data_IF_891896728661
#
_entry.id   IF_891896728661
#
_cell.length_a   1.000
_cell.length_b   1.000
_cell.length_c   1.000
_cell.angle_alpha   90.00
_cell.angle_beta   90.00
_cell.angle_gamma   90.00
#
_symmetry.space_group_name_H-M   'P 1'
#
loop_
_entity.id
_entity.type
_entity.pdbx_description
1 polymer ?
#
# COMPACT_ATOMS: atom_id res chain seq x y z
N UNK A 1 -3.64 -28.08 -57.89
CA UNK A 1 -2.83 -27.05 -57.48
C UNK A 1 -3.32 -25.90 -57.00
N UNK A 2 -3.47 -25.60 -55.23
CA UNK A 2 -2.28 -24.53 -55.18
C UNK A 2 -2.27 -23.17 -55.57
N UNK A 3 -2.36 -22.12 -55.40
CA UNK A 3 -2.27 -21.73 -53.66
C UNK A 3 -2.64 -20.27 -53.58
N UNK A 4 -3.56 -20.49 -52.74
CA UNK A 4 -3.97 -19.07 -51.79
C UNK A 4 -3.78 -18.92 -50.79
N UNK A 5 -2.97 -18.30 -50.14
CA UNK A 5 -1.94 -18.18 -49.06
C UNK A 5 -1.16 -17.64 -48.53
N UNK A 6 -0.21 -16.27 -49.33
CA UNK A 6 0.51 -15.48 -49.24
C UNK A 6 0.31 -14.22 -48.87
N UNK A 7 -0.49 -14.00 -49.26
CA UNK A 7 -0.97 -11.75 -48.69
C UNK A 7 -1.28 -11.88 -47.52
N UNK A 8 -1.71 -12.75 -46.90
CA UNK A 8 -2.33 -12.55 -44.89
C UNK A 8 -1.20 -12.68 -44.50
N UNK A 9 -0.21 -13.53 -44.64
CA UNK A 9 1.11 -13.84 -43.76
C UNK A 9 1.97 -12.40 -43.65
N UNK A 10 2.12 -11.83 -44.93
CA UNK A 10 2.84 -10.47 -44.72
C UNK A 10 2.53 -9.23 -44.25
N UNK A 11 1.00 -9.36 -44.13
CA UNK A 11 0.36 -8.11 -43.46
C UNK A 11 1.10 -8.46 -41.72
N UNK A 12 0.72 -9.65 -41.47
CA UNK A 12 0.94 -10.29 -39.99
C UNK A 12 2.67 -9.72 -39.88
N UNK A 13 3.40 -10.08 -40.27
CA UNK A 13 4.96 -10.12 -40.57
C UNK A 13 5.22 -8.39 -40.16
N UNK A 14 4.60 -7.51 -41.41
CA UNK A 14 5.08 -6.44 -41.62
C UNK A 14 4.73 -5.61 -40.19
N UNK A 15 2.92 -5.79 -39.30
CA UNK A 15 2.72 -5.17 -38.13
C UNK A 15 3.14 -5.59 -36.97
N UNK A 16 4.03 -6.98 -36.84
CA UNK A 16 5.28 -7.29 -35.91
C UNK A 16 6.52 -6.57 -36.12
N UNK A 17 7.26 -6.13 -37.23
CA UNK A 17 8.17 -5.91 -37.25
C UNK A 17 7.88 -4.06 -37.21
N UNK A 18 6.87 -3.73 -37.92
CA UNK A 18 6.55 -2.34 -37.20
C UNK A 18 6.26 -1.93 -35.92
N UNK A 19 5.76 -2.84 -34.59
CA UNK A 19 5.60 -3.41 -33.45
C UNK A 19 6.88 -3.34 -32.69
N UNK A 20 7.79 -3.90 -33.42
CA UNK A 20 9.74 -3.72 -32.78
C UNK A 20 9.88 -2.63 -33.27
N UNK A 21 9.96 -1.73 -34.11
CA UNK A 21 10.37 -0.87 -34.99
C UNK A 21 10.07 1.06 -33.81
N UNK A 22 9.06 0.70 -33.95
CA UNK A 22 8.25 2.00 -32.62
C UNK A 22 8.52 1.52 -31.49
N UNK A 23 9.10 0.54 -31.07
CA UNK A 23 10.05 0.01 -29.50
C UNK A 23 8.79 -0.08 -28.69
N UNK A 24 7.37 -0.05 -29.00
CA UNK A 24 6.06 -1.27 -28.19
C UNK A 24 6.44 -2.53 -27.91
N UNK A 25 7.01 -2.59 -27.13
CA UNK A 25 7.82 -3.77 -26.18
C UNK A 25 6.64 -4.28 -26.02
N UNK A 26 5.78 -4.94 -25.98
CA UNK A 26 4.45 -5.39 -25.51
C UNK A 26 5.10 -6.78 -24.12
N UNK A 27 6.24 -6.75 -24.53
CA UNK A 27 7.16 -7.45 -23.13
C UNK A 27 7.04 -6.13 -21.92
N UNK A 28 6.00 -6.07 -21.31
CA UNK A 28 6.03 -5.74 -19.97
C UNK A 28 6.60 -5.86 -19.20
N UNK A 29 7.93 -5.76 -18.99
CA UNK A 29 9.29 -5.99 -18.19
C UNK A 29 8.81 -6.55 -16.58
N UNK A 30 9.25 -7.64 -16.58
CA UNK A 30 9.38 -7.83 -15.39
C UNK A 30 10.18 -6.53 -14.30
N UNK A 31 9.22 -6.18 -13.81
CA UNK A 31 10.01 -4.85 -12.95
C UNK A 31 10.85 -5.50 -11.78
N UNK A 32 12.66 -5.99 -12.02
CA UNK A 32 13.50 -6.12 -11.73
C UNK A 32 12.87 -6.84 -10.82
N UNK A 33 12.25 -8.19 -10.88
CA UNK A 33 11.86 -9.02 -9.54
C UNK A 33 13.12 -10.14 -8.79
N UNK A 34 13.14 -9.55 -7.53
CA UNK A 34 14.86 -10.27 -7.47
C UNK A 34 15.04 -11.77 -7.50
N UNK A 35 16.52 -11.88 -8.04
CA UNK A 35 16.92 -13.36 -8.16
C UNK A 35 16.20 -14.45 -7.49
N UNK A 36 15.59 -15.60 -8.09
CA UNK A 36 15.40 -16.53 -7.21
C UNK A 36 15.98 -17.12 -6.00
N UNK A 37 15.93 -17.03 -4.94
CA UNK A 37 16.94 -17.47 -3.52
C UNK A 37 17.16 -16.55 -2.96
N UNK A 38 17.35 -14.70 -3.86
CA UNK A 38 17.69 -14.04 -3.01
C UNK A 38 17.31 -13.44 -1.83
N UNK A 39 17.96 -12.60 -1.21
CA UNK A 39 17.10 -12.36 -0.07
C UNK A 39 16.00 -11.47 -0.01
N UNK A 40 16.36 -10.84 -1.28
CA UNK A 40 14.55 -9.99 -1.79
C UNK A 40 13.45 -11.57 -2.22
N UNK A 41 13.79 -12.16 -3.00
CA UNK A 41 12.82 -13.18 -3.22
C UNK A 41 12.40 -13.91 -1.95
N UNK A 42 12.97 -13.81 -0.97
CA UNK A 42 12.75 -14.36 0.46
C UNK A 42 12.02 -13.81 1.23
N UNK A 43 11.42 -12.29 0.71
CA UNK A 43 10.57 -11.49 1.97
C UNK A 43 9.21 -11.78 1.50
N UNK A 44 8.74 -12.17 3.42
CA UNK A 44 7.32 -12.40 3.47
C UNK A 44 6.54 -11.11 3.75
N UNK A 45 5.27 -11.65 3.12
CA UNK A 45 4.03 -10.79 2.62
C UNK A 45 4.12 -9.57 3.87
N UNK A 46 4.26 -9.69 5.18
CA UNK A 46 4.84 -8.57 6.14
C UNK A 46 5.58 -7.96 6.16
N UNK A 47 7.09 -8.10 5.42
CA UNK A 47 8.22 -7.71 5.21
C UNK A 47 7.65 -6.48 3.97
N UNK A 48 6.98 -7.59 3.18
CA UNK A 48 6.77 -6.30 2.11
C UNK A 48 5.66 -5.69 2.14
N UNK A 49 4.79 -5.30 3.53
CA UNK A 49 4.04 -4.35 3.67
C UNK A 49 5.03 -2.78 4.04
N UNK A 50 5.99 -2.98 5.20
CA UNK A 50 6.81 -2.23 5.59
C UNK A 50 7.92 -1.58 4.28
N UNK A 51 8.40 -2.37 3.36
CA UNK A 51 8.67 -2.04 2.53
C UNK A 51 7.97 -1.60 1.35
N UNK A 52 6.51 -1.78 1.31
CA UNK A 52 5.52 -0.57 0.55
C UNK A 52 5.34 0.65 1.07
N UNK A 53 5.34 0.73 2.78
CA UNK A 53 4.68 1.99 2.88
C UNK A 53 6.01 2.63 2.81
N UNK A 54 7.14 2.08 3.03
CA UNK A 54 8.62 3.35 2.98
C UNK A 54 8.66 3.92 1.55
N UNK A 55 8.60 2.76 0.44
CA UNK A 55 9.07 2.75 -0.71
C UNK A 55 8.22 3.64 -1.98
N UNK A 56 7.16 2.97 -1.13
CA UNK A 56 5.74 3.40 -2.36
C UNK A 56 5.03 4.14 -2.25
N UNK A 57 4.68 4.50 -0.77
CA UNK A 57 2.95 5.26 0.00
C UNK A 57 3.51 6.79 0.09
N UNK A 58 5.26 6.77 1.05
CA UNK A 58 5.26 8.14 1.49
C UNK A 58 6.00 8.76 0.43
N UNK A 59 5.11 10.20 0.91
CA UNK A 59 6.05 11.16 -0.06
C UNK A 59 7.12 12.11 1.08
N UNK A 60 7.70 13.06 0.52
CA UNK A 60 9.21 13.54 1.13
C UNK A 60 8.92 13.75 2.42
N UNK A 61 7.64 14.06 2.85
CA UNK A 61 6.97 14.77 3.93
C UNK A 61 6.38 13.57 5.25
N UNK A 62 6.58 12.14 4.67
CA UNK A 62 6.23 11.24 5.22
C UNK A 62 4.22 11.18 5.07
N UNK A 63 3.53 11.61 4.24
CA UNK A 63 1.96 11.25 3.79
C UNK A 63 1.88 10.77 3.42
N UNK A 64 0.85 10.27 3.68
CA UNK A 64 0.69 9.11 2.80
C UNK A 64 -0.38 9.37 1.30
N UNK A 65 0.28 8.66 0.03
CA UNK A 65 0.25 9.14 -1.01
C UNK A 65 -0.93 8.45 -1.45
N UNK A 66 -1.91 8.88 -2.82
CA UNK A 66 -2.86 7.80 -3.49
C UNK A 66 -4.06 7.88 -2.67
N UNK A 67 -3.87 8.13 -1.10
CA UNK A 67 -5.41 8.14 -0.23
C UNK A 67 -6.66 8.41 -0.60
N UNK A 68 -7.42 7.77 -0.70
CA UNK A 68 -8.92 8.81 -0.59
C UNK A 68 -9.64 8.81 0.88
N UNK A 69 -9.43 10.03 1.63
CA UNK A 69 -9.78 10.49 2.84
C UNK A 69 -11.02 9.87 3.00
N UNK A 70 -12.18 10.57 2.45
CA UNK A 70 -13.70 10.20 2.50
C UNK A 70 -14.06 8.05 2.83
N UNK A 71 -13.28 7.41 2.07
CA UNK A 71 -13.09 6.03 2.07
C UNK A 71 -12.33 5.52 3.28
N UNK A 72 -11.15 6.15 3.64
CA UNK A 72 -10.51 6.03 5.07
C UNK A 72 -10.92 6.38 6.46
N UNK A 73 -12.32 7.61 6.30
CA UNK A 73 -13.33 7.77 7.35
C UNK A 73 -14.13 6.75 7.53
N UNK A 74 -14.69 6.10 6.45
CA UNK A 74 -15.86 5.10 6.71
C UNK A 74 -15.52 4.28 7.28
N UNK A 75 -14.03 3.83 6.89
CA UNK A 75 -13.53 2.25 7.16
C UNK A 75 -12.68 2.48 8.92
N UNK A 76 -12.42 4.03 8.59
CA UNK A 76 -11.63 4.02 10.70
C UNK A 76 -13.11 4.28 11.36
N UNK A 77 -13.79 5.05 11.04
CA UNK A 77 -15.48 4.94 11.66
C UNK A 77 -15.87 3.03 12.16
N UNK A 78 -15.80 2.76 10.92
CA UNK A 78 -16.11 1.36 10.69
C UNK A 78 -15.50 0.46 12.14
N UNK A 79 -13.68 0.49 11.94
CA UNK A 79 -12.87 -0.72 12.76
C UNK A 79 -12.47 -0.13 13.62
N UNK A 80 -11.73 1.41 13.69
CA UNK A 80 -10.87 1.70 14.51
C UNK A 80 -11.49 2.30 15.89
N UNK A 81 -12.64 3.33 15.65
CA UNK A 81 -13.41 4.01 16.18
C UNK A 81 -14.17 3.37 17.85
N UNK A 82 -14.56 2.21 17.50
CA UNK A 82 -14.75 1.49 19.00
C UNK A 82 -13.82 1.44 19.86
N UNK A 83 -12.44 1.59 19.86
CA UNK A 83 -11.17 1.44 20.51
C UNK A 83 -10.87 3.07 20.44
N UNK A 84 -10.51 3.65 19.41
CA UNK A 84 -9.89 4.94 19.54
C UNK A 84 -10.86 6.21 19.56
N UNK A 85 -11.86 6.20 19.20
CA UNK A 85 -12.88 7.16 19.27
C UNK A 85 -13.04 7.37 18.15
N UNK A 86 -13.81 8.35 17.56
CA UNK A 86 -14.66 9.14 16.49
C UNK A 86 -13.48 10.02 15.55
N UNK A 87 -12.81 10.96 16.34
CA UNK A 87 -11.68 11.86 16.33
C UNK A 87 -9.96 11.48 17.17
N UNK A 88 -10.48 9.49 17.14
CA UNK A 88 -9.18 9.23 17.41
C UNK A 88 -8.46 9.19 18.93
N UNK A 89 -8.77 10.42 19.85
CA UNK A 89 -8.23 11.02 20.97
C UNK A 89 -8.84 9.51 22.08
N UNK A 90 -9.49 8.56 22.55
CA UNK A 90 -9.70 8.02 23.05
C UNK A 90 -8.47 7.10 24.08
N UNK A 91 -7.78 6.80 22.94
CA UNK A 91 -6.51 6.04 23.66
C UNK A 91 -5.32 6.84 23.98
N UNK A 92 -4.90 6.84 24.78
CA UNK A 92 -3.57 8.10 25.27
C UNK A 92 -2.45 7.10 25.32
N UNK A 93 -1.17 7.32 24.18
CA UNK A 93 -0.44 6.48 23.96
C UNK A 93 1.12 6.78 24.89
N UNK A 94 1.09 8.22 25.30
CA UNK A 94 1.79 8.93 25.97
C UNK A 94 1.70 8.63 27.63
N UNK A 95 2.65 7.71 28.11
CA UNK A 95 3.17 8.33 29.95
C UNK A 95 2.83 9.31 30.15
N UNK A 96 3.28 10.42 29.77
CA UNK A 96 3.18 11.32 29.87
C UNK A 96 1.95 12.68 29.47
N UNK A 97 1.22 12.54 30.69
CA UNK A 97 -0.56 13.39 30.63
C UNK A 97 -0.54 14.79 29.85
N UNK A 98 0.69 15.37 29.87
CA UNK A 98 1.10 16.83 29.80
C UNK A 98 1.57 16.82 28.04
N UNK A 99 1.66 15.68 27.06
CA UNK A 99 1.99 15.35 26.00
C UNK A 99 1.73 14.28 25.51
N UNK A 100 0.26 14.29 25.41
CA UNK A 100 -0.25 12.80 25.03
C UNK A 100 -0.27 12.73 23.76
N UNK A 101 -0.37 11.66 23.42
CA UNK A 101 -0.16 10.92 22.24
C UNK A 101 -0.88 9.74 21.74
N UNK A 102 -1.54 10.45 20.50
CA UNK A 102 -3.09 9.75 19.93
C UNK A 102 -3.10 8.96 18.81
N UNK A 103 -3.80 8.30 18.16
CA UNK A 103 -3.48 7.65 16.61
C UNK A 103 -3.67 8.52 15.80
N UNK A 104 -4.57 10.02 15.77
CA UNK A 104 -3.60 10.74 14.83
C UNK A 104 -2.09 11.58 15.01
N UNK A 105 -1.62 11.76 16.54
CA UNK A 105 -0.26 11.90 16.21
C UNK A 105 0.34 10.86 15.82
N UNK A 106 0.03 9.73 16.24
CA UNK A 106 1.31 8.49 15.89
C UNK A 106 1.04 8.59 14.30
N UNK A 107 -0.32 8.55 13.56
CA UNK A 107 0.02 8.70 12.01
C UNK A 107 0.58 9.77 11.45
N UNK A 108 0.72 10.87 11.96
CA UNK A 108 1.22 12.39 11.48
C UNK A 108 2.53 12.15 11.78
N UNK A 109 2.92 11.60 12.85
CA UNK A 109 4.24 11.50 13.23
C UNK A 109 5.07 10.55 13.39
N UNK A 110 4.87 9.90 13.35
CA UNK A 110 5.40 8.13 13.53
C UNK A 110 4.72 6.98 12.97
N UNK A 111 4.16 7.53 11.00
CA UNK A 111 3.48 6.79 10.50
C UNK A 111 3.98 4.86 10.44
N UNK A 112 5.14 4.84 9.99
CA UNK A 112 5.34 3.95 10.38
C UNK A 112 5.44 2.64 11.53
N UNK A 113 5.22 3.26 12.95
CA UNK A 113 4.71 2.46 13.55
C UNK A 113 3.15 2.30 13.80
N UNK A 114 2.10 3.82 13.19
CA UNK A 114 0.99 3.57 12.67
C UNK A 114 0.55 2.24 11.82
N UNK A 115 1.66 2.24 11.03
CA UNK A 115 1.05 1.29 9.70
C UNK A 115 1.69 -0.56 10.42
N UNK A 116 2.49 -0.84 11.39
CA UNK A 116 2.87 -1.81 11.63
C UNK A 116 1.71 -2.14 12.34
N UNK A 117 1.38 -1.07 13.65
CA UNK A 117 0.21 -1.56 14.23
C UNK A 117 -1.30 -2.01 13.72
N UNK A 118 -1.57 -1.39 12.58
CA UNK A 118 -2.67 -1.60 11.59
C UNK A 118 -2.51 -2.50 10.93
N UNK A 119 -1.54 -3.00 10.71
CA UNK A 119 -1.06 -4.39 10.09
C UNK A 119 -1.15 -5.17 11.03
N UNK A 120 -0.44 -5.38 11.96
CA UNK A 120 0.33 -7.00 12.56
C UNK A 120 -0.20 -6.41 13.84
N UNK A 121 -0.63 -6.20 14.69
CA UNK A 121 -1.40 -5.69 15.95
C UNK A 121 -0.19 -5.18 17.13
N UNK A 122 -0.87 -5.71 18.56
CA UNK A 122 -0.13 -5.75 19.60
C UNK A 122 -1.26 -7.30 20.42
N UNK A 123 -1.14 -8.05 20.47
CA UNK A 123 -1.46 -9.15 21.15
C UNK A 123 -1.33 -8.82 23.12
N UNK A 124 -0.55 -7.84 23.54
CA UNK A 124 -0.37 -7.67 25.12
C UNK A 124 -0.65 -6.80 25.23
N UNK A 125 -1.22 -5.51 24.52
CA UNK A 125 -1.77 -4.25 24.11
C UNK A 125 -3.20 -4.77 23.44
N UNK A 126 -3.59 -5.91 23.33
CA UNK A 126 -5.01 -5.90 22.77
C UNK A 126 -5.63 -5.16 21.71
N UNK A 127 -4.69 -5.07 20.70
CA UNK A 127 -4.50 -4.46 19.50
C UNK A 127 -4.84 -5.50 18.17
N UNK A 128 -5.39 -5.44 17.90
CA UNK A 128 -5.89 -6.21 16.39
C UNK A 128 -5.34 -6.33 15.32
N UNK A 129 -4.77 -7.57 14.61
CA UNK A 129 -4.33 -6.96 13.33
C UNK A 129 -5.19 -7.06 12.06
N UNK A 130 -4.95 -6.68 11.14
CA UNK A 130 -5.71 -6.05 10.19
C UNK A 130 -5.27 -6.58 8.77
N UNK A 131 -4.24 -7.17 8.36
CA UNK A 131 -3.35 -7.62 7.23
C UNK A 131 -4.30 -8.47 6.49
N UNK A 132 -4.49 -9.11 7.13
CA UNK A 132 -5.81 -10.37 6.24
C UNK A 132 -7.30 -9.73 6.04
N UNK A 133 -7.82 -8.76 6.75
CA UNK A 133 -9.23 -8.39 6.82
C UNK A 133 -9.38 -7.63 6.51
N UNK A 134 -8.76 -6.72 5.93
CA UNK A 134 -8.83 -5.30 5.07
C UNK A 134 -8.19 -5.46 3.97
N UNK A 135 -8.42 -5.17 2.81
CA UNK A 135 -7.57 -4.96 1.66
C UNK A 135 -6.89 -3.66 1.91
N UNK A 136 -5.36 -4.23 1.08
CA UNK A 136 -4.42 -3.16 1.24
C UNK A 136 -4.68 -1.85 0.77
N UNK A 137 -5.35 -1.56 -0.41
CA UNK A 137 -5.85 -0.25 -0.55
C UNK A 137 -6.77 0.41 0.11
N UNK A 138 -7.41 -0.61 1.29
CA UNK A 138 -8.47 0.08 2.02
C UNK A 138 -7.83 0.75 3.35
N UNK A 139 -6.48 0.00 3.43
CA UNK A 139 -5.66 0.39 4.72
C UNK A 139 -5.09 1.83 4.27
N UNK A 140 -4.42 1.49 3.27
CA UNK A 140 -3.60 3.21 2.63
C UNK A 140 -4.58 4.17 3.06
N UNK A 141 -6.00 3.78 2.47
CA UNK A 141 -7.00 5.00 2.65
C UNK A 141 -7.49 4.93 3.98
N UNK A 142 -7.04 4.08 5.12
CA UNK A 142 -7.23 4.45 6.25
C UNK A 142 -6.05 5.67 7.19
N UNK A 143 -4.64 4.99 6.61
CA UNK A 143 -3.65 5.60 6.96
C UNK A 143 -3.59 7.00 6.20
N UNK A 144 -3.88 7.30 5.32
CA UNK A 144 -4.18 8.76 4.69
C UNK A 144 -5.16 9.53 5.93
N UNK A 145 -6.76 8.89 5.53
CA UNK A 145 -7.05 9.85 6.65
C UNK A 145 -6.44 9.99 7.97
N UNK A 146 -6.23 8.64 8.69
CA UNK A 146 -5.70 9.03 10.36
C UNK A 146 -4.62 10.13 10.63
N UNK A 147 -3.83 10.50 9.10
CA UNK A 147 -2.66 11.52 9.26
C UNK A 147 -3.80 12.98 9.69
N UNK A 148 -4.96 12.90 8.86
CA UNK A 148 -5.77 14.02 9.23
C UNK A 148 -6.56 14.18 10.19
N UNK A 149 -6.47 13.29 11.20
CA UNK A 149 -7.34 13.09 12.90
C UNK A 149 -6.46 13.84 13.86
N UNK A 150 -7.00 15.08 14.59
CA UNK A 150 -5.95 15.84 15.72
C UNK A 150 -5.67 15.12 16.08
N UNK A 151 -4.30 15.76 16.31
CA UNK A 151 -3.06 15.16 17.02
C UNK A 151 -2.65 15.72 18.14
#
# INVERSE_FOLDING_TARGET
>A
MKVTGISSIIAFTAILVYMGFLGLDVWAEDLDRPAPGSIGDTLTKEDARMAYLVYRLLDEKGKIRGANFERGRELFLKNCKACHGDDGRRVNFSRDARNPSFIGTRAANDIPTFWYMMNFGDKKRGMLPYFDEIELKDMVDIAGFAQTLPQ
#
